data_IF_269457059380
#
_entry.id   IF_269457059380
#
_cell.length_a   1.000
_cell.length_b   1.000
_cell.length_c   1.000
_cell.angle_alpha   90.00
_cell.angle_beta   90.00
_cell.angle_gamma   90.00
#
_symmetry.space_group_name_H-M   'P 1'
#
loop_
_entity.id
_entity.type
_entity.pdbx_description
1 polymer ?
#
# COMPACT_ATOMS: atom_id res chain seq x y z
N UNK A 1 -13.64 -11.39 -7.38
CA UNK A 1 -14.06 -11.70 -6.15
C UNK A 1 -15.40 -10.28 -6.13
N UNK A 2 -16.32 -10.42 -4.89
CA UNK A 2 -17.42 -9.88 -4.30
C UNK A 2 -16.81 -8.03 -3.67
N UNK A 3 -17.53 -7.42 -3.67
CA UNK A 3 -16.55 -5.93 -2.89
C UNK A 3 -16.59 -6.82 -1.14
N UNK A 4 -17.84 -6.54 -0.77
CA UNK A 4 -18.01 -7.60 0.24
C UNK A 4 -16.82 -8.34 0.88
N UNK A 5 -16.58 -9.59 0.25
CA UNK A 5 -15.50 -10.86 0.38
C UNK A 5 -14.01 -9.62 0.51
N UNK A 6 -13.87 -8.70 -0.65
CA UNK A 6 -12.50 -8.18 -0.63
C UNK A 6 -12.41 -7.36 0.75
N UNK A 7 -13.76 -6.15 1.10
CA UNK A 7 -13.82 -5.60 2.95
C UNK A 7 -14.05 -6.60 4.05
N UNK A 8 -14.17 -8.20 3.47
CA UNK A 8 -13.99 -8.96 4.25
C UNK A 8 -12.46 -9.46 5.17
N UNK A 9 -11.98 -10.06 3.97
CA UNK A 9 -10.57 -10.10 4.01
C UNK A 9 -9.68 -9.35 4.48
N UNK A 10 -9.65 -7.76 4.59
CA UNK A 10 -9.42 -6.61 4.95
C UNK A 10 -9.32 -6.03 5.99
N UNK A 11 -10.66 -6.98 6.64
CA UNK A 11 -11.36 -6.32 8.00
C UNK A 11 -11.45 -4.93 7.60
N UNK A 12 -11.79 -4.75 6.54
CA UNK A 12 -12.45 -3.15 5.49
C UNK A 12 -13.50 -2.54 6.02
N UNK A 13 -13.59 -1.12 5.77
CA UNK A 13 -14.95 -0.47 6.10
C UNK A 13 -14.60 1.15 5.21
N UNK A 14 -15.67 1.87 5.13
CA UNK A 14 -15.53 3.30 4.68
C UNK A 14 -15.53 2.64 2.85
N UNK A 15 -15.75 2.35 2.81
CA UNK A 15 -15.79 1.94 1.01
C UNK A 15 -15.69 3.29 0.56
N UNK A 16 -15.20 4.03 -0.43
CA UNK A 16 -15.19 4.81 -1.64
C UNK A 16 -14.83 4.91 -3.13
N UNK A 17 -15.64 5.21 -4.13
CA UNK A 17 -15.40 5.35 -4.81
C UNK A 17 -16.18 6.11 -5.74
N UNK A 18 -15.44 6.64 -6.35
CA UNK A 18 -15.54 7.79 -7.95
C UNK A 18 -14.76 7.36 -9.24
N UNK A 19 -15.15 8.50 -9.99
CA UNK A 19 -14.61 8.48 -11.19
C UNK A 19 -13.03 8.18 -11.45
N UNK A 20 -12.44 8.00 -10.49
CA UNK A 20 -10.68 8.33 -10.74
C UNK A 20 -9.73 7.37 -9.34
N UNK A 21 -10.76 7.09 -8.38
CA UNK A 21 -10.17 6.58 -7.32
C UNK A 21 -11.05 6.01 -5.93
N UNK A 22 -10.60 4.66 -6.39
CA UNK A 22 -11.17 3.74 -4.99
C UNK A 22 -10.64 3.58 -4.06
N UNK A 23 -11.17 3.54 -2.41
CA UNK A 23 -10.19 3.69 -1.35
C UNK A 23 -11.10 3.39 -0.22
N UNK A 24 -10.59 2.10 0.78
CA UNK A 24 -11.39 2.11 1.77
C UNK A 24 -10.12 1.63 2.87
N UNK A 25 -10.81 1.34 4.28
CA UNK A 25 -9.71 1.26 5.34
C UNK A 25 -9.87 -0.19 5.42
N UNK A 26 -8.66 -1.05 6.27
CA UNK A 26 -8.83 -2.38 6.33
C UNK A 26 -8.16 -2.19 7.59
N UNK A 27 -7.80 -3.57 8.21
CA UNK A 27 -7.11 -3.71 9.50
C UNK A 27 -6.05 -5.22 9.02
N UNK A 28 -5.38 -5.23 8.98
CA UNK A 28 -4.18 -6.10 8.30
C UNK A 28 -3.09 -6.52 9.55
N UNK A 29 -3.36 -7.67 9.95
CA UNK A 29 -2.29 -7.97 11.27
C UNK A 29 -2.43 -6.94 12.10
N UNK A 30 -3.62 -6.09 12.58
CA UNK A 30 -3.68 -5.24 13.85
C UNK A 30 -3.47 -4.27 13.28
N UNK A 31 -2.99 -3.67 11.95
CA UNK A 31 -2.60 -2.38 11.54
C UNK A 31 -3.80 -1.97 11.11
N UNK A 32 -3.67 -0.50 10.85
CA UNK A 32 -4.94 0.24 10.51
C UNK A 32 -4.57 0.37 9.00
N UNK A 33 -4.71 -0.21 7.98
CA UNK A 33 -4.30 0.61 6.34
C UNK A 33 -5.49 1.17 5.38
N UNK A 34 -5.03 1.78 5.05
CA UNK A 34 -6.22 2.36 3.50
C UNK A 34 -5.41 1.71 2.68
N UNK A 35 -6.13 1.40 1.82
CA UNK A 35 -6.02 0.68 0.36
C UNK A 35 -6.49 1.73 -0.93
N UNK A 36 -5.42 2.18 -1.41
CA UNK A 36 -5.53 3.15 -2.58
C UNK A 36 -5.56 2.91 -4.05
N UNK A 37 -7.03 2.99 -5.06
CA UNK A 37 -6.70 2.36 -5.91
C UNK A 37 -6.78 3.62 -7.11
N UNK A 38 -5.85 4.23 -7.46
CA UNK A 38 -5.75 5.30 -8.19
C UNK A 38 -6.02 4.63 -9.38
N UNK A 39 -6.82 5.70 -10.68
CA UNK A 39 -7.21 5.12 -12.00
C UNK A 39 -7.75 3.85 -11.98
N UNK A 40 -7.87 2.80 -11.23
CA UNK A 40 -8.58 1.67 -11.24
C UNK A 40 -10.25 2.03 -11.33
N UNK A 41 -11.29 0.74 -12.34
CA UNK A 41 -12.69 0.96 -12.05
C UNK A 41 -12.79 -0.18 -10.96
N UNK A 42 -13.80 -0.12 -10.74
CA UNK A 42 -14.67 -0.89 -9.29
C UNK A 42 -14.77 -2.40 -9.71
N UNK A 43 -14.88 -2.74 -11.23
CA UNK A 43 -14.88 -4.45 -11.87
C UNK A 43 -13.60 -4.41 -11.48
N UNK A 44 -12.73 -3.84 -11.49
CA UNK A 44 -11.09 -4.03 -12.31
C UNK A 44 -10.40 -4.24 -10.65
N UNK A 45 -10.90 -3.27 -10.00
CA UNK A 45 -10.27 -3.78 -8.36
C UNK A 45 -10.90 -5.50 -8.22
N UNK A 46 -12.24 -5.41 -8.47
CA UNK A 46 -12.75 -6.45 -7.84
C UNK A 46 -12.58 -7.83 -8.59
N UNK A 47 -12.22 -7.93 -9.76
CA UNK A 47 -11.89 -8.83 -11.03
C UNK A 47 -10.43 -8.92 -11.13
N UNK A 48 -9.71 -8.16 -11.01
CA UNK A 48 -8.28 -8.18 -11.33
C UNK A 48 -7.28 -7.98 -10.37
N UNK A 49 -7.66 -7.45 -9.42
CA UNK A 49 -6.58 -7.47 -7.86
C UNK A 49 -7.06 -8.06 -6.63
N UNK A 50 -8.47 -8.68 -7.09
CA UNK A 50 -8.22 -9.93 -5.45
C UNK A 50 -7.64 -10.60 -5.53
N UNK A 51 -7.11 -11.69 -6.30
CA UNK A 51 -6.41 -12.86 -5.65
C UNK A 51 -4.93 -12.02 -5.13
N UNK A 52 -4.46 -10.56 -6.22
CA UNK A 52 -3.67 -10.20 -5.40
C UNK A 52 -3.52 -9.68 -4.00
N UNK A 53 -4.40 -9.31 -3.81
CA UNK A 53 -4.66 -8.54 -2.71
C UNK A 53 -4.71 -9.92 -1.38
N UNK A 54 -5.47 -11.08 -1.99
CA UNK A 54 -5.47 -11.96 -1.24
C UNK A 54 -4.20 -12.85 -0.77
N UNK A 55 -3.25 -12.45 -1.67
CA UNK A 55 -1.93 -12.64 -1.66
C UNK A 55 -1.09 -11.89 -0.37
N UNK A 56 -1.35 -10.61 -0.93
CA UNK A 56 -0.56 -9.47 -0.04
C UNK A 56 -1.20 -9.54 1.26
N UNK A 57 -2.56 -9.83 1.63
CA UNK A 57 -2.72 -10.14 3.04
C UNK A 57 -1.90 -11.66 3.39
N UNK A 58 -2.14 -12.14 2.99
CA UNK A 58 -1.74 -13.43 3.73
C UNK A 58 -0.14 -13.33 3.90
N UNK A 59 0.41 -12.99 2.92
CA UNK A 59 1.96 -12.56 2.93
C UNK A 59 2.63 -11.17 3.84
N UNK A 60 1.60 -10.53 4.22
CA UNK A 60 1.70 -9.30 4.65
C UNK A 60 3.03 -8.98 5.49
N UNK A 61 3.12 -9.70 6.51
CA UNK A 61 4.15 -9.31 7.31
C UNK A 61 5.27 -9.31 7.07
N UNK A 62 5.19 -10.76 5.99
CA UNK A 62 6.48 -10.66 5.08
C UNK A 62 7.11 -9.48 4.06
N UNK A 63 6.31 -8.70 3.87
CA UNK A 63 6.07 -7.61 3.11
C UNK A 63 6.51 -6.40 3.15
N UNK A 64 5.70 -6.30 4.52
CA UNK A 64 5.93 -4.89 5.56
C UNK A 64 7.56 -5.34 6.19
N UNK A 65 7.96 -6.61 6.08
CA UNK A 65 9.40 -6.36 6.90
C UNK A 65 10.41 -6.49 5.82
N UNK A 66 10.22 -7.05 4.83
CA UNK A 66 10.80 -6.80 3.77
C UNK A 66 11.19 -5.14 3.52
N UNK A 67 9.98 -4.35 3.62
CA UNK A 67 9.96 -3.06 2.96
C UNK A 67 10.94 -2.05 3.92
N UNK A 68 10.53 -2.62 5.37
CA UNK A 68 11.13 -1.94 6.43
C UNK A 68 12.05 -1.83 6.28
N UNK A 69 13.02 -3.28 5.81
CA UNK A 69 14.64 -3.88 6.04
C UNK A 69 15.04 -2.61 4.79
N UNK A 70 14.38 -2.78 3.24
CA UNK A 70 15.06 -2.00 2.30
C UNK A 70 15.10 -0.21 3.13
N UNK A 71 14.32 0.23 3.80
CA UNK A 71 14.41 1.74 3.96
C UNK A 71 15.33 1.88 5.11
N UNK A 72 15.52 0.49 6.15
CA UNK A 72 16.66 0.78 7.31
C UNK A 72 17.70 0.49 6.20
N UNK A 73 18.23 -0.09 5.17
CA UNK A 73 19.55 0.00 4.75
C UNK A 73 19.70 1.12 3.92
N UNK A 74 18.90 1.96 3.08
CA UNK A 74 19.03 3.04 2.63
C UNK A 74 18.72 4.38 4.07
N UNK A 75 18.67 4.35 4.86
CA UNK A 75 18.32 5.27 5.94
C UNK A 75 19.39 5.13 7.45
N UNK A 76 20.45 4.14 6.98
CA UNK A 76 21.23 3.73 8.42
C UNK A 76 21.12 4.60 9.39
N UNK A 77 21.35 5.45 8.86
CA UNK A 77 22.08 7.13 10.17
C UNK A 77 20.61 7.69 10.52
N UNK A 78 19.06 7.07 10.20
CA UNK A 78 17.95 7.85 10.47
C UNK A 78 17.03 6.81 11.69
N UNK A 79 16.47 7.51 12.54
CA UNK A 79 15.44 7.14 13.67
C UNK A 79 14.50 6.67 12.51
N UNK A 80 14.77 5.40 12.02
CA UNK A 80 13.12 4.83 10.98
C UNK A 80 12.45 3.71 11.73
N UNK A 81 12.47 3.35 13.15
CA UNK A 81 11.15 3.03 14.07
C UNK A 81 10.21 4.05 14.31
N UNK A 82 10.30 5.14 13.87
CA UNK A 82 8.80 6.00 13.88
C UNK A 82 7.83 6.21 12.50
N UNK A 83 8.78 5.27 11.56
CA UNK A 83 7.90 5.23 10.28
C UNK A 83 6.46 4.19 10.29
N UNK A 84 5.44 4.33 9.99
CA UNK A 84 4.23 4.07 9.99
C UNK A 84 3.53 3.77 8.78
N UNK A 85 3.74 2.29 8.32
CA UNK A 85 2.74 2.08 7.05
C UNK A 85 1.46 2.30 7.21
N UNK A 86 0.95 3.13 6.73
CA UNK A 86 -0.29 3.96 6.65
C UNK A 86 -1.33 2.93 5.32
N UNK A 87 -0.39 2.66 4.22
CA UNK A 87 -1.49 2.80 2.96
C UNK A 87 -0.84 1.60 2.20
N UNK A 88 -1.47 1.47 1.30
CA UNK A 88 -0.86 0.65 0.60
C UNK A 88 -1.81 0.72 -1.23
N UNK A 89 -0.66 1.17 -2.05
CA UNK A 89 -1.44 2.11 -2.81
C UNK A 89 -1.27 0.92 -4.30
N UNK A 90 -2.37 1.02 -5.26
CA UNK A 90 -2.02 0.45 -6.60
C UNK A 90 -2.09 1.71 -7.58
N UNK A 91 -1.99 1.85 -8.27
CA UNK A 91 -1.32 3.15 -9.66
C UNK A 91 -1.47 2.59 -11.01
N UNK A 92 -2.52 2.74 -11.32
CA UNK A 92 -2.87 1.94 -13.21
C UNK A 92 -1.82 3.14 -13.93
N UNK A 93 -1.56 3.99 -13.68
CA UNK A 93 -0.47 4.92 -14.13
C UNK A 93 1.11 4.39 -14.38
N UNK A 94 0.73 2.76 -13.70
CA UNK A 94 2.36 2.56 -13.85
C UNK A 94 3.85 3.23 -13.03
N UNK A 95 2.95 3.77 -12.17
CA UNK A 95 3.66 4.51 -10.64
C UNK A 95 4.62 3.88 -10.00
N UNK A 96 4.04 2.44 -10.24
CA UNK A 96 4.64 1.08 -9.36
C UNK A 96 4.18 0.00 -10.33
N UNK A 97 5.42 -0.79 -10.08
CA UNK A 97 5.19 -2.24 -10.63
C UNK A 97 3.91 -2.83 -10.68
N UNK A 98 3.55 -3.39 -9.75
CA UNK A 98 2.18 -3.88 -9.22
C UNK A 98 1.64 -2.98 -8.04
N UNK A 99 2.43 -3.04 -6.80
CA UNK A 99 1.93 -1.92 -5.80
C UNK A 99 2.90 -1.58 -4.95
N UNK A 100 2.92 -0.52 -4.18
CA UNK A 100 3.34 0.43 -3.06
C UNK A 100 3.08 0.17 -1.90
N UNK A 101 3.88 -0.30 -0.86
CA UNK A 101 3.98 -0.06 0.75
C UNK A 101 4.37 1.37 1.08
N UNK A 102 3.50 2.04 1.44
CA UNK A 102 3.86 3.38 1.84
C UNK A 102 3.53 3.83 3.16
N UNK A 103 4.68 4.39 3.76
CA UNK A 103 5.24 4.28 5.46
C UNK A 103 4.79 6.08 5.16
N UNK A 104 4.28 6.31 6.42
CA UNK A 104 4.12 7.92 6.51
C UNK A 104 5.32 8.06 7.35
N UNK A 105 6.33 8.97 7.45
CA UNK A 105 7.50 9.99 7.95
C UNK A 105 6.98 10.61 8.80
N UNK A 106 6.81 11.91 7.99
CA UNK A 106 6.66 13.25 8.70
C UNK A 106 5.71 14.07 8.06
N UNK A 107 4.88 15.35 8.95
CA UNK A 107 4.60 16.83 8.22
C UNK A 107 6.26 17.42 7.68
N UNK A 108 5.93 17.98 6.38
CA UNK A 108 6.73 18.58 5.46
C UNK A 108 6.15 19.73 5.40
N UNK A 109 6.85 21.12 5.56
CA UNK A 109 6.04 22.74 4.91
C UNK A 109 5.36 21.91 3.64
N UNK A 110 5.78 21.32 2.60
CA UNK A 110 5.16 20.91 1.49
C UNK A 110 3.58 20.12 1.50
N UNK A 111 3.70 19.28 2.72
CA UNK A 111 3.07 18.01 2.49
C UNK A 111 3.08 17.15 3.86
N UNK A 112 2.47 15.76 3.71
CA UNK A 112 3.08 15.03 4.39
C UNK A 112 3.59 14.10 3.68
N UNK A 113 4.80 13.59 4.33
CA UNK A 113 6.21 12.92 3.70
C UNK A 113 5.89 11.34 3.48
N UNK A 114 5.90 10.62 2.70
CA UNK A 114 5.65 9.26 2.27
C UNK A 114 6.97 8.73 2.06
N UNK A 115 7.35 7.64 2.37
CA UNK A 115 8.24 6.19 1.95
C UNK A 115 7.99 5.24 1.30
N UNK A 116 7.79 4.77 0.02
CA UNK A 116 7.26 3.98 -0.49
C UNK A 116 8.25 3.07 -1.52
N UNK A 117 8.02 1.64 -1.02
CA UNK A 117 8.86 0.43 -1.58
C UNK A 117 7.94 -0.07 -2.31
N UNK A 118 8.07 -0.32 -3.38
CA UNK A 118 7.38 -1.03 -4.62
C UNK A 118 7.35 -1.96 -4.59
N UNK A 119 6.82 -2.86 -5.24
CA UNK A 119 6.56 -4.66 -5.63
C UNK A 119 6.15 -4.76 -6.73
N UNK A 120 7.07 -5.96 -7.47
CA UNK A 120 5.69 -6.37 -8.60
C UNK A 120 5.00 -7.61 -8.30
N UNK A 121 4.55 -8.26 -9.22
CA UNK A 121 3.31 -9.09 -9.05
C UNK A 121 3.95 -10.42 -8.74
N UNK A 122 5.20 -10.96 -8.40
CA UNK A 122 5.58 -11.60 -7.64
C UNK A 122 6.10 -11.46 -6.60
N UNK A 123 5.69 -10.67 -5.89
CA UNK A 123 5.93 -9.81 -4.56
C UNK A 123 7.40 -9.60 -4.24
N UNK A 124 8.45 -9.72 -5.00
CA UNK A 124 10.18 -9.26 -5.19
C UNK A 124 10.26 -7.49 -5.10
N UNK A 125 10.47 -6.89 -3.95
CA UNK A 125 10.28 -5.43 -3.16
C UNK A 125 11.79 -4.89 -4.74
N UNK A 126 11.22 -3.70 -4.91
CA UNK A 126 12.13 -2.85 -5.47
C UNK A 126 13.11 -2.63 -4.10
N UNK A 127 14.36 -2.10 -5.27
CA UNK A 127 15.37 -1.41 -3.89
C UNK A 127 15.36 -0.30 -3.86
N UNK A 128 14.80 0.76 -4.99
CA UNK A 128 14.84 2.20 -4.72
C UNK A 128 13.27 2.24 -4.17
N UNK A 129 13.19 3.21 -3.29
CA UNK A 129 12.54 4.26 -2.84
C UNK A 129 12.31 5.06 -2.97
N UNK A 130 10.82 5.60 -3.07
CA UNK A 130 10.01 6.30 -3.56
C UNK A 130 9.90 7.07 -2.80
N UNK A 131 9.93 8.43 -2.88
CA UNK A 131 9.44 9.70 -1.95
C UNK A 131 8.16 10.27 -2.56
N UNK A 132 7.22 10.21 -1.85
CA UNK A 132 6.19 11.18 -2.43
C UNK A 132 5.31 12.13 -1.03
N UNK A 133 5.16 13.58 -1.74
CA UNK A 133 4.98 14.41 -0.74
C UNK A 133 3.14 14.57 -1.06
N UNK A 134 2.09 14.63 -0.18
CA UNK A 134 0.67 14.59 -0.46
C UNK A 134 0.46 15.62 0.59
#
# INVERSE_FOLDING_TARGET
MEKDDLLYICKGEDWYNNDNVIYFKGNVSGKEINFDFCGYSEDEVLSGLGYFIERIIRDFERLDKEAMNIIKEKHKDEDTNILKLSDICFDKSECYDCFGMCYYACESPEGKLYLIVKFDEEFHADEDIVYEVY
#
